data_IF_069902126212
#
_entry.id   IF_069902126212
#
_cell.length_a   1.000
_cell.length_b   1.000
_cell.length_c   1.000
_cell.angle_alpha   90.00
_cell.angle_beta   90.00
_cell.angle_gamma   90.00
#
_symmetry.space_group_name_H-M   'P 1'
#
loop_
_entity.id
_entity.type
_entity.pdbx_description
1 polymer ?
#
# COMPACT_ATOMS: atom_id res chain seq x y z
N UNK A 1 -0.51 -13.55 -12.82
CA UNK A 1 -1.64 -13.65 -11.94
C UNK A 1 -1.09 -12.90 -10.58
N UNK A 2 -2.20 -12.36 -9.88
CA UNK A 2 -1.72 -11.28 -8.57
C UNK A 2 -1.60 -12.29 -7.47
N UNK A 3 -0.34 -12.00 -6.98
CA UNK A 3 -0.05 -12.23 -5.73
C UNK A 3 -0.48 -11.43 -4.47
N UNK A 4 -1.39 -11.72 -3.47
CA UNK A 4 -1.86 -10.96 -2.05
C UNK A 4 -1.07 -11.43 -0.90
N UNK A 5 -0.36 -10.44 -1.15
CA UNK A 5 0.56 -10.44 0.59
C UNK A 5 -0.77 -10.53 1.91
N UNK A 6 -1.26 -11.39 2.46
CA UNK A 6 -2.46 -10.84 3.25
C UNK A 6 -1.83 -10.67 4.84
N UNK A 7 -2.02 -9.66 5.42
CA UNK A 7 -1.53 -9.01 6.49
C UNK A 7 -2.91 -9.48 7.62
N UNK A 8 -3.80 -10.26 7.85
CA UNK A 8 -4.79 -10.68 8.36
C UNK A 8 -5.88 -9.05 8.77
N UNK A 9 -6.05 -8.40 7.75
CA UNK A 9 -7.27 -7.97 7.64
C UNK A 9 -8.50 -8.09 7.27
N UNK A 10 -9.63 -7.80 7.99
CA UNK A 10 -10.98 -8.02 7.41
C UNK A 10 -11.02 -7.39 5.93
N UNK A 11 -10.65 -6.34 5.55
CA UNK A 11 -11.04 -6.19 4.15
C UNK A 11 -9.95 -6.82 2.86
N UNK A 12 -8.98 -7.64 2.93
CA UNK A 12 -8.31 -8.30 2.47
C UNK A 12 -8.91 -8.96 1.21
N UNK A 13 -9.92 -9.85 1.52
CA UNK A 13 -11.06 -10.59 0.81
C UNK A 13 -12.13 -9.46 -0.05
N UNK A 14 -12.09 -8.42 0.60
CA UNK A 14 -12.84 -7.06 -0.54
C UNK A 14 -11.70 -6.76 -2.21
N UNK A 15 -11.00 -6.93 -1.59
CA UNK A 15 -9.46 -6.59 -2.44
C UNK A 15 -9.82 -7.93 -3.31
N UNK A 16 -9.24 -9.05 -2.63
CA UNK A 16 -9.83 -9.99 -3.79
C UNK A 16 -10.21 -10.34 -4.98
N UNK A 17 -11.97 -10.26 -4.18
CA UNK A 17 -13.02 -10.04 -4.80
C UNK A 17 -12.91 -9.18 -5.78
N UNK A 18 -12.90 -8.25 -5.93
CA UNK A 18 -12.59 -7.04 -6.98
C UNK A 18 -11.21 -6.90 -8.01
N UNK A 19 -10.24 -7.46 -7.84
CA UNK A 19 -9.79 -8.29 -8.40
C UNK A 19 -9.93 -10.00 -9.38
N UNK A 20 -10.23 -10.48 -8.87
CA UNK A 20 -11.34 -11.22 -9.14
C UNK A 20 -12.37 -11.07 -10.65
N UNK A 21 -12.87 -10.22 -10.24
CA UNK A 21 -14.38 -9.53 -10.77
C UNK A 21 -13.53 -8.62 -12.15
N UNK A 22 -12.29 -8.41 -12.13
CA UNK A 22 -11.48 -7.66 -12.56
C UNK A 22 -10.72 -8.95 -13.93
N UNK A 23 -11.38 -10.19 -13.77
CA UNK A 23 -10.54 -11.74 -14.27
C UNK A 23 -8.52 -11.69 -14.07
N UNK A 24 -8.56 -10.97 -12.82
CA UNK A 24 -7.32 -11.48 -12.40
C UNK A 24 -7.50 -13.02 -11.74
N UNK A 25 -6.50 -13.69 -12.06
CA UNK A 25 -6.01 -15.12 -11.48
C UNK A 25 -5.48 -14.64 -10.12
N UNK A 26 -5.77 -14.58 -8.74
CA UNK A 26 -5.52 -14.13 -7.93
C UNK A 26 -4.91 -15.43 -6.65
N UNK A 27 -3.77 -15.41 -6.27
CA UNK A 27 -3.22 -16.35 -4.77
C UNK A 27 -2.68 -15.39 -3.93
N UNK A 28 -3.47 -15.80 -2.93
CA UNK A 28 -3.50 -15.09 -1.58
C UNK A 28 -2.65 -15.41 -0.94
N UNK A 29 -1.65 -15.15 -0.13
CA UNK A 29 -0.31 -15.78 0.67
C UNK A 29 -0.32 -14.61 2.27
N UNK A 30 -0.33 -15.44 3.42
CA UNK A 30 0.27 -14.90 4.38
C UNK A 30 1.08 -14.54 4.53
N UNK A 31 1.47 -13.30 5.11
CA UNK A 31 2.60 -12.67 5.76
C UNK A 31 3.81 -13.66 6.74
N UNK A 32 3.09 -14.43 7.72
CA UNK A 32 4.18 -15.39 8.11
C UNK A 32 4.09 -17.03 7.76
N UNK A 33 3.76 -16.99 6.65
CA UNK A 33 2.95 -18.48 5.85
C UNK A 33 4.00 -18.85 4.99
N UNK A 34 4.53 -17.73 4.52
CA UNK A 34 5.20 -18.14 3.03
C UNK A 34 6.67 -17.54 3.17
N UNK A 35 7.39 -17.82 2.43
CA UNK A 35 8.73 -17.54 1.79
C UNK A 35 9.07 -16.82 0.60
N UNK A 36 10.01 -15.60 0.65
CA UNK A 36 10.35 -15.12 -0.58
C UNK A 36 10.66 -15.65 -2.06
N UNK A 37 11.31 -17.32 -1.75
CA UNK A 37 11.02 -17.95 -2.66
C UNK A 37 9.99 -18.46 -3.17
N UNK A 38 9.37 -18.85 -2.56
CA UNK A 38 7.74 -19.03 -2.89
C UNK A 38 6.89 -18.05 -3.40
N UNK A 39 6.92 -16.70 -2.96
CA UNK A 39 6.64 -15.73 -3.71
C UNK A 39 7.31 -15.57 -5.29
N UNK A 40 8.62 -15.77 -5.30
CA UNK A 40 9.58 -15.61 -6.48
C UNK A 40 8.89 -16.76 -7.84
N UNK A 41 8.85 -18.31 -6.82
CA UNK A 41 8.16 -19.05 -7.31
C UNK A 41 6.92 -19.34 -8.10
N UNK A 42 5.98 -18.45 -7.27
CA UNK A 42 4.62 -18.31 -8.02
C UNK A 42 4.63 -17.22 -9.47
N UNK A 43 5.58 -16.64 -9.65
CA UNK A 43 5.83 -15.51 -10.85
C UNK A 43 4.46 -15.12 -11.02
N UNK A 44 4.76 -13.75 -10.07
CA UNK A 44 3.56 -12.63 -10.06
C UNK A 44 3.90 -11.86 -11.11
N UNK A 45 3.06 -11.37 -11.79
CA UNK A 45 3.39 -10.28 -12.55
C UNK A 45 2.70 -9.36 -12.15
N UNK A 46 2.05 -9.31 -10.91
CA UNK A 46 1.70 -8.21 -10.14
C UNK A 46 1.80 -8.45 -8.53
N UNK A 47 1.75 -7.63 -7.81
CA UNK A 47 2.00 -8.03 -6.22
C UNK A 47 0.92 -7.19 -5.34
N UNK A 48 -0.37 -7.36 -4.54
CA UNK A 48 -0.73 -6.37 -3.52
C UNK A 48 -0.54 -6.55 -2.14
N UNK A 49 -0.27 -5.73 -1.69
CA UNK A 49 0.03 -5.77 -0.18
C UNK A 49 -0.97 -5.20 0.28
N UNK A 50 -1.67 -6.06 1.20
CA UNK A 50 -2.96 -5.89 2.18
C UNK A 50 -3.07 -4.86 3.34
N UNK A 51 -3.88 -3.97 3.60
CA UNK A 51 -3.84 -3.46 4.47
C UNK A 51 -3.51 -4.68 5.92
N UNK A 52 -3.59 -4.41 7.49
CA UNK A 52 -3.19 -5.23 8.35
C UNK A 52 -3.02 -4.21 9.57
N UNK A 53 -2.92 -5.21 11.16
CA UNK A 53 -2.93 -4.29 12.16
C UNK A 53 -1.57 -4.14 12.30
N UNK A 54 -1.54 -3.12 13.52
CA UNK A 54 0.24 -3.35 13.51
C UNK A 54 1.48 -1.87 12.72
N UNK A 55 2.50 -2.70 13.14
CA UNK A 55 3.45 -1.80 12.22
C UNK A 55 3.92 -2.68 11.21
N UNK A 56 4.64 -2.07 10.10
CA UNK A 56 4.74 -2.70 8.83
C UNK A 56 6.45 -3.93 9.37
N UNK A 57 7.02 -3.37 10.65
CA UNK A 57 8.43 -4.48 10.93
C UNK A 57 8.04 -5.38 11.21
N UNK A 58 6.30 -5.56 11.64
CA UNK A 58 5.98 -7.17 12.40
C UNK A 58 5.42 -7.60 11.53
N UNK A 59 4.95 -7.23 10.64
CA UNK A 59 4.16 -7.58 9.06
C UNK A 59 4.73 -8.83 8.64
N UNK A 60 5.44 -9.60 9.26
CA UNK A 60 6.33 -10.97 8.40
C UNK A 60 7.02 -10.56 7.20
N UNK A 61 6.75 -10.94 6.18
CA UNK A 61 7.68 -10.71 5.19
C UNK A 61 7.36 -9.76 4.06
N UNK A 62 6.11 -8.89 4.47
CA UNK A 62 5.57 -7.59 4.14
C UNK A 62 7.20 -6.91 3.55
N UNK A 63 7.76 -6.38 3.91
CA UNK A 63 8.49 -5.40 4.01
C UNK A 63 9.82 -6.28 2.66
N UNK A 64 9.99 -7.70 3.45
CA UNK A 64 11.05 -8.09 2.22
C UNK A 64 10.30 -8.22 1.27
N UNK A 65 9.64 -8.48 0.72
CA UNK A 65 9.06 -8.55 -0.65
C UNK A 65 9.05 -7.56 -1.55
N UNK A 66 8.76 -6.15 -0.59
CA UNK A 66 9.03 -4.84 -1.53
C UNK A 66 10.22 -4.72 -1.80
N UNK A 67 11.49 -4.82 -0.77
CA UNK A 67 12.44 -4.56 -1.41
C UNK A 67 13.21 -5.80 -2.34
N UNK A 68 12.58 -6.83 -2.30
CA UNK A 68 12.89 -8.01 -3.14
C UNK A 68 12.54 -7.55 -4.78
N UNK A 69 11.34 -7.54 -4.50
CA UNK A 69 9.97 -7.53 -5.93
C UNK A 69 9.79 -5.99 -6.63
N UNK A 70 10.50 -5.41 -5.92
CA UNK A 70 9.52 -3.63 -6.01
C UNK A 70 10.12 -3.20 -7.20
N UNK A 71 11.39 -3.50 -7.73
CA UNK A 71 12.16 -2.77 -8.84
C UNK A 71 11.57 -3.88 -10.39
N UNK A 72 10.97 -5.18 -10.30
CA UNK A 72 11.17 -5.54 -11.39
C UNK A 72 9.49 -5.84 -11.28
N UNK A 73 8.83 -6.16 -10.10
CA UNK A 73 7.19 -6.27 -10.63
C UNK A 73 6.80 -5.48 -9.67
N UNK A 74 5.20 -4.86 -10.54
CA UNK A 74 4.48 -4.30 -9.71
C UNK A 74 3.93 -4.17 -8.71
N UNK A 75 3.97 -3.43 -8.04
CA UNK A 75 3.49 -3.57 -6.17
C UNK A 75 2.67 -2.44 -5.86
N UNK A 76 1.42 -3.11 -5.63
CA UNK A 76 0.32 -2.06 -5.10
C UNK A 76 0.35 -1.79 -3.12
N UNK A 77 0.70 -1.29 -2.47
CA UNK A 77 0.59 -1.16 -1.02
C UNK A 77 -0.82 -0.68 -0.32
N UNK A 78 -1.75 -1.17 0.20
CA UNK A 78 -2.68 -0.50 0.95
C UNK A 78 -2.53 -0.21 2.48
N UNK A 79 -3.31 0.92 2.62
CA UNK A 79 -2.63 1.27 4.53
C UNK A 79 -1.67 0.60 4.72
N UNK A 80 -1.41 -1.07 5.61
CA UNK A 80 -0.07 -1.43 6.23
C UNK A 80 0.88 -1.27 5.18
N UNK A 81 0.10 -1.85 3.86
CA UNK A 81 1.14 -1.83 2.65
C UNK A 81 1.78 -0.51 2.12
N UNK A 82 0.87 0.58 2.63
CA UNK A 82 1.20 1.78 1.73
C UNK A 82 2.56 2.29 3.01
N UNK A 83 1.96 1.82 4.43
CA UNK A 83 3.09 2.80 5.15
C UNK A 83 4.40 1.36 4.84
N UNK A 84 4.27 -0.24 5.09
CA UNK A 84 5.55 -0.51 4.48
C UNK A 84 6.23 0.09 3.24
N UNK A 85 5.83 0.39 2.48
CA UNK A 85 6.59 0.71 1.42
C UNK A 85 7.58 2.00 1.79
N UNK A 86 6.70 3.14 2.15
CA UNK A 86 7.39 4.01 3.34
C UNK A 86 8.71 3.64 4.06
N UNK A 87 8.16 2.62 4.55
CA UNK A 87 9.71 2.40 5.71
C UNK A 87 9.97 1.77 5.34
N UNK A 88 10.42 0.84 4.05
CA UNK A 88 11.24 0.04 3.31
C UNK A 88 12.21 1.08 2.78
N UNK A 89 11.99 2.35 2.36
CA UNK A 89 12.99 3.64 1.33
C UNK A 89 13.54 4.47 2.15
N UNK A 90 13.33 3.94 3.90
CA UNK A 90 13.55 4.63 4.63
C UNK A 90 12.61 6.27 5.33
N UNK A 91 11.18 5.98 4.69
CA UNK A 91 10.15 6.80 5.81
C UNK A 91 9.76 6.54 7.04
N UNK A 92 9.38 7.47 8.07
CA UNK A 92 9.33 6.89 9.42
C UNK A 92 7.86 7.03 9.46
N UNK A 93 7.51 5.94 9.94
CA UNK A 93 5.71 5.41 10.11
C UNK A 93 5.41 6.09 11.67
N UNK A 94 4.86 6.89 11.89
CA UNK A 94 4.51 7.93 13.12
C UNK A 94 2.76 7.75 12.92
N UNK A 95 2.51 7.92 14.58
CA UNK A 95 1.04 8.24 14.84
C UNK A 95 0.10 9.20 14.12
N UNK A 96 -0.61 8.70 13.27
CA UNK A 96 -1.96 9.76 12.83
C UNK A 96 -2.13 11.19 13.96
N UNK A 97 -2.30 12.62 13.83
CA UNK A 97 -2.72 13.47 14.39
C UNK A 97 -4.05 13.08 15.02
N UNK A 98 -4.58 12.29 14.24
CA UNK A 98 -6.13 12.10 15.06
C UNK A 98 -6.45 10.50 14.51
N UNK A 99 -7.14 9.38 15.45
CA UNK A 99 -7.75 8.19 14.75
C UNK A 99 -8.75 8.58 14.22
N UNK A 100 -8.92 8.04 12.67
CA UNK A 100 -9.61 7.96 11.85
C UNK A 100 -11.06 7.57 11.51
N UNK A 101 -10.73 5.91 12.13
CA UNK A 101 -11.60 4.85 12.44
C UNK A 101 -13.27 4.96 11.80
N UNK A 102 -13.25 4.83 10.64
CA UNK A 102 -15.01 4.85 9.78
C UNK A 102 -15.20 6.10 9.57
N UNK A 103 -14.23 7.12 9.27
CA UNK A 103 -14.57 8.86 9.01
C UNK A 103 -14.31 8.62 7.79
N UNK A 104 -14.35 9.69 6.84
CA UNK A 104 -14.19 9.87 5.53
C UNK A 104 -13.24 11.05 5.52
N UNK A 105 -12.27 11.59 4.78
CA UNK A 105 -11.67 12.66 4.13
C UNK A 105 -11.44 13.03 2.29
N UNK A 106 -11.78 13.69 1.87
CA UNK A 106 -11.45 14.19 0.53
C UNK A 106 -9.68 14.06 0.07
N UNK A 107 -9.47 12.93 -0.57
CA UNK A 107 -8.20 13.26 -1.16
C UNK A 107 -8.00 13.96 -2.11
N UNK A 108 -7.19 14.73 -2.31
CA UNK A 108 -6.57 15.74 -3.12
C UNK A 108 -5.47 14.49 -4.06
N UNK A 109 -5.18 14.43 -5.40
CA UNK A 109 -4.37 13.40 -6.41
C UNK A 109 -3.57 14.18 -7.12
N UNK A 110 -2.46 14.27 -7.85
CA UNK A 110 -2.08 14.49 -8.80
C UNK A 110 -2.10 13.90 -10.57
N UNK A 111 -2.95 12.92 -10.04
CA UNK A 111 -3.90 12.33 -11.38
C UNK A 111 -3.06 11.03 -12.37
N UNK A 112 -2.20 11.29 -11.29
CA UNK A 112 -0.95 10.21 -12.20
C UNK A 112 -1.03 8.96 -11.64
N UNK A 113 -0.33 7.82 -12.37
CA UNK A 113 0.11 6.43 -11.70
C UNK A 113 -1.53 5.76 -11.55
N UNK A 114 -1.38 5.44 -9.89
CA UNK A 114 -2.68 4.84 -9.61
C UNK A 114 -3.85 5.28 -10.02
N UNK A 115 -3.87 6.84 -9.95
CA UNK A 115 -4.71 7.99 -9.86
C UNK A 115 -5.61 8.49 -11.13
N UNK A 116 -4.69 7.47 -12.59
CA UNK A 116 -4.92 8.22 -13.66
C UNK A 116 -6.06 7.93 -13.59
N UNK A 117 -7.21 9.05 -14.72
CA UNK A 117 -8.53 8.52 -15.21
C UNK A 117 -9.47 8.72 -14.02
N UNK A 118 -8.56 9.31 -12.22
CA UNK A 118 -9.88 9.69 -11.86
C UNK A 118 -10.33 11.28 -11.88
N UNK A 119 -11.18 11.49 -12.16
CA UNK A 119 -11.22 13.20 -12.36
C UNK A 119 -11.71 13.85 -10.43
N UNK A 120 -10.40 14.50 -10.91
CA UNK A 120 -10.47 15.82 -9.39
C UNK A 120 -10.53 14.99 -8.03
N UNK A 121 -10.89 15.73 -6.86
CA UNK A 121 -10.94 14.87 -6.09
C UNK A 121 -11.74 14.35 -5.61
N UNK A 122 -11.81 12.76 -4.86
CA UNK A 122 -12.74 12.03 -4.33
C UNK A 122 -12.97 11.55 -3.03
N UNK A 123 -13.71 11.28 -2.24
CA UNK A 123 -14.17 10.59 -1.07
C UNK A 123 -13.91 9.60 -0.95
N UNK A 124 -12.46 9.38 0.92
CA UNK A 124 -12.75 7.93 0.89
C UNK A 124 -12.25 7.42 1.91
N UNK A 125 -12.92 6.47 2.52
CA UNK A 125 -12.55 5.94 3.96
C UNK A 125 -11.46 5.86 4.69
N UNK A 126 -11.74 6.40 6.15
CA UNK A 126 -10.21 6.08 6.43
C UNK A 126 -10.40 5.49 8.22
N UNK A 127 -9.03 4.49 8.47
CA UNK A 127 -9.25 3.69 9.02
C UNK A 127 -8.16 3.55 9.52
N UNK A 128 -7.01 4.40 9.98
CA UNK A 128 -5.60 4.10 10.05
C UNK A 128 -5.29 4.91 11.44
N UNK A 129 -4.59 4.46 11.88
CA UNK A 129 -3.43 5.14 13.16
C UNK A 129 -2.46 5.42 13.45
N UNK A 130 -1.63 5.08 12.42
CA UNK A 130 -0.56 5.01 11.64
C UNK A 130 -0.17 5.84 10.14
N UNK A 131 0.73 6.93 10.05
CA UNK A 131 0.50 7.16 8.70
C UNK A 131 2.45 7.68 8.55
N UNK A 132 2.23 7.51 7.04
CA UNK A 132 3.53 7.99 6.56
C UNK A 132 4.03 9.37 7.02
N UNK A 133 5.35 9.88 7.80
CA UNK A 133 5.44 11.06 8.17
C UNK A 133 5.96 11.80 6.59
N UNK A 134 5.40 13.33 6.39
CA UNK A 134 6.82 13.86 6.03
C UNK A 134 8.34 14.38 6.46
N UNK A 135 8.16 14.76 7.19
CA UNK A 135 9.61 14.49 7.81
C UNK A 135 10.54 13.43 7.13
N UNK A 136 11.34 14.05 6.74
CA UNK A 136 12.47 13.36 6.30
C UNK A 136 12.01 12.41 5.32
N UNK A 137 10.97 12.31 4.68
CA UNK A 137 10.81 11.33 3.28
C UNK A 137 11.75 11.29 2.80
N UNK A 138 11.87 10.23 1.71
CA UNK A 138 13.17 9.66 1.31
C UNK A 138 13.15 10.20 -0.38
N UNK A 139 13.67 10.83 -0.88
CA UNK A 139 14.13 11.57 -2.01
C UNK A 139 13.40 10.56 -3.11
N UNK A 140 13.24 9.51 -3.03
CA UNK A 140 13.09 8.24 -3.75
C UNK A 140 11.61 7.74 -4.09
N UNK A 141 11.04 8.48 -2.80
CA UNK A 141 9.62 8.77 -2.85
C UNK A 141 8.93 10.41 -3.29
N UNK A 142 7.44 9.60 -3.95
CA UNK A 142 6.64 11.35 -4.48
C UNK A 142 5.53 11.19 -3.80
N UNK A 143 4.86 11.87 -2.79
CA UNK A 143 3.92 12.12 -2.93
C UNK A 143 2.58 12.32 -3.64
N UNK A 144 1.83 11.04 -3.94
CA UNK A 144 0.94 11.25 -5.09
C UNK A 144 -0.36 11.57 -4.64
N UNK A 145 -1.00 11.88 -3.17
CA UNK A 145 -2.50 12.26 -2.56
C UNK A 145 -1.90 12.69 -1.31
N UNK A 146 -2.94 13.46 -1.28
CA UNK A 146 -2.96 14.00 0.05
C UNK A 146 -4.89 14.38 0.64
N UNK A 147 -4.93 14.03 2.08
CA UNK A 147 -6.18 14.46 2.40
C UNK A 147 -5.90 16.37 2.47
N UNK A 148 -7.58 16.47 1.87
CA UNK A 148 -7.87 17.99 2.14
C UNK A 148 -8.29 18.95 3.76
N UNK A 149 -8.02 17.71 4.22
CA UNK A 149 -8.61 18.27 5.84
C UNK A 149 -7.19 18.60 6.97
N UNK A 150 -6.09 17.36 6.53
CA UNK A 150 -5.82 17.49 7.77
C UNK A 150 -3.76 17.45 6.95
N UNK A 151 -3.90 17.88 5.77
CA UNK A 151 -2.77 17.09 4.62
C UNK A 151 -1.57 15.99 5.09
N UNK A 152 -2.38 15.08 5.15
CA UNK A 152 -2.20 13.90 5.42
C UNK A 152 -1.34 13.31 4.02
N UNK A 153 -0.21 12.68 4.09
CA UNK A 153 0.47 11.83 3.07
C UNK A 153 -0.90 10.57 2.99
N UNK A 154 -1.75 10.60 1.69
CA UNK A 154 -2.68 9.40 0.84
C UNK A 154 -2.55 8.52 -0.23
N UNK A 155 -1.09 8.70 -0.55
CA UNK A 155 -0.35 8.08 -1.82
C UNK A 155 0.96 8.37 -1.62
N UNK A 156 1.57 7.50 -2.28
CA UNK A 156 3.55 7.58 -2.69
C UNK A 156 3.34 7.05 -3.74
N UNK A 157 4.43 7.43 -4.43
CA UNK A 157 5.07 6.09 -5.30
C UNK A 157 6.29 6.27 -5.57
N UNK A 158 6.88 5.38 -5.65
CA UNK A 158 8.73 5.42 -5.78
C UNK A 158 9.01 5.91 -7.41
N UNK A 159 9.56 6.26 -7.48
CA UNK A 159 10.24 7.58 -8.74
C UNK A 159 10.40 6.63 -9.98
N UNK A 160 11.11 5.69 -9.67
CA UNK A 160 11.87 4.70 -10.58
C UNK A 160 11.53 3.10 -10.66
N UNK A 161 10.55 2.93 -9.51
CA UNK A 161 10.33 1.31 -9.84
C UNK A 161 8.56 1.61 -9.63
N UNK A 162 8.14 0.11 -10.07
CA UNK A 162 6.89 -0.04 -10.29
C UNK A 162 6.00 0.11 -9.26
N UNK A 163 6.18 1.12 -8.27
CA UNK A 163 5.14 0.64 -6.40
C UNK A 163 4.97 1.75 -6.46
N UNK A 164 4.00 1.48 -5.66
CA UNK A 164 2.32 2.76 -5.44
C UNK A 164 1.89 2.00 -4.42
N UNK A 165 1.61 3.16 -3.23
CA UNK A 165 1.19 3.15 -1.91
C UNK A 165 -0.25 4.10 -1.76
N UNK A 166 -1.39 3.50 -1.40
CA UNK A 166 -2.08 3.98 -1.07
C UNK A 166 -2.58 4.06 0.37
N UNK A 167 -2.98 4.89 1.32
CA UNK A 167 -3.60 5.02 2.76
C UNK A 167 -5.06 4.83 3.29
#
# INVERSE_FOLDING_TARGET
MVVVIDNYDSFTYNLVQYLGELGAVVQVMRNDAVSLDTVAAAQPNHIVISPGPGRPEQAGVTMAVIRRFGQTTPILGVCLGHQAIGAVFGGAVVRAGAPMHGKTSTIEHDGRGVFSGISGPFVASRYHSLVVSDDGLPSELEVTARTREDNEIMGLRHRTWPVYGVQ
#
